data_IF_545894585251
#
_entry.id   IF_545894585251
#
_cell.length_a   1.000
_cell.length_b   1.000
_cell.length_c   1.000
_cell.angle_alpha   90.00
_cell.angle_beta   90.00
_cell.angle_gamma   90.00
#
_symmetry.space_group_name_H-M   'P 1'
#
loop_
_entity.id
_entity.type
_entity.pdbx_description
1 polymer ?
#
# COMPACT_ATOMS: atom_id res chain seq x y z
N UNK A 1 -3.03 11.59 -3.16
CA UNK A 1 -3.97 11.09 -4.56
C UNK A 1 -3.29 9.79 -4.12
N UNK A 2 -4.66 8.77 -4.72
CA UNK A 2 -4.22 7.54 -5.02
C UNK A 2 -4.21 6.54 -6.43
N UNK A 3 -3.32 5.94 -6.12
CA UNK A 3 -3.12 5.06 -7.84
C UNK A 3 -3.04 3.92 -7.69
N UNK A 4 -3.80 3.27 -8.77
CA UNK A 4 -4.13 1.43 -8.90
C UNK A 4 -2.79 1.40 -9.53
N UNK A 5 -1.96 0.20 -8.88
CA UNK A 5 -0.80 -0.24 -9.02
C UNK A 5 -0.87 -1.47 -9.81
N UNK A 6 -0.29 -1.48 -10.58
CA UNK A 6 0.14 -3.18 -11.47
C UNK A 6 0.99 -3.22 -11.77
N UNK A 7 1.59 -4.61 -12.25
CA UNK A 7 2.99 -5.22 -12.70
C UNK A 7 3.72 -4.16 -13.57
N UNK A 8 3.36 -3.42 -14.55
CA UNK A 8 3.19 -2.76 -15.69
C UNK A 8 3.82 -1.31 -15.39
N UNK A 9 3.22 -0.64 -14.16
CA UNK A 9 3.85 0.49 -13.57
C UNK A 9 4.15 0.82 -12.20
N UNK A 10 4.69 -0.64 -11.20
CA UNK A 10 4.85 -0.70 -10.07
C UNK A 10 6.69 0.24 -10.25
N UNK A 11 7.14 0.00 -11.77
CA UNK A 11 8.54 0.22 -11.43
C UNK A 11 8.62 1.94 -11.81
N UNK A 12 7.85 2.39 -12.18
CA UNK A 12 7.74 3.87 -12.87
C UNK A 12 7.29 4.68 -11.42
N UNK A 13 5.73 4.06 -10.62
CA UNK A 13 5.34 4.89 -9.79
C UNK A 13 5.80 4.88 -8.22
N UNK A 14 6.71 3.20 -8.38
CA UNK A 14 6.58 2.77 -7.06
C UNK A 14 8.19 3.04 -6.81
N UNK A 15 9.09 2.72 -7.91
CA UNK A 15 10.44 2.06 -7.92
C UNK A 15 11.24 3.60 -8.32
N UNK A 16 10.97 4.19 -9.09
CA UNK A 16 10.96 5.30 -9.58
C UNK A 16 10.54 6.49 -8.92
N UNK A 17 9.93 6.63 -8.02
CA UNK A 17 9.51 7.60 -7.23
C UNK A 17 9.99 8.47 -6.07
N UNK A 18 10.41 9.23 -6.07
CA UNK A 18 11.58 9.92 -5.65
C UNK A 18 10.69 10.48 -3.83
N UNK A 19 9.59 10.04 -3.83
CA UNK A 19 8.96 10.60 -2.68
C UNK A 19 8.50 8.47 -1.99
N UNK A 20 8.48 8.31 -0.71
CA UNK A 20 7.76 6.76 -0.25
C UNK A 20 6.44 6.75 -0.60
N UNK A 21 6.33 5.45 -1.38
CA UNK A 21 5.60 5.26 -1.49
C UNK A 21 4.51 4.22 -0.89
N UNK A 22 3.60 4.21 -0.38
CA UNK A 22 2.36 3.03 0.15
C UNK A 22 2.01 2.30 -0.45
N UNK A 23 1.88 0.66 -0.75
CA UNK A 23 1.69 0.29 -1.37
C UNK A 23 0.26 -0.66 -0.23
N UNK A 24 -1.35 -0.75 -0.24
CA UNK A 24 -2.30 -1.31 0.01
C UNK A 24 -2.65 -2.57 -0.74
N UNK A 25 -2.74 -3.51 -0.20
CA UNK A 25 -2.88 -4.96 -0.97
C UNK A 25 -4.26 -5.36 -0.13
N UNK A 26 -5.29 -5.38 -1.35
CA UNK A 26 -6.64 -5.44 -1.37
C UNK A 26 -7.39 -6.01 -2.32
N UNK A 27 -8.45 -6.85 -2.04
CA UNK A 27 -9.32 -7.53 -2.91
C UNK A 27 -10.94 -7.18 -2.38
N UNK A 28 -11.93 -6.67 -3.45
CA UNK A 28 -12.83 -6.66 -3.55
C UNK A 28 -13.86 -7.63 -2.41
N UNK A 29 -13.79 -8.55 -2.19
CA UNK A 29 -14.13 -9.70 -1.54
C UNK A 29 -14.03 -9.54 0.21
N UNK A 30 -12.71 -8.46 -0.05
CA UNK A 30 -12.47 -8.84 1.96
C UNK A 30 -12.94 -7.43 2.90
N UNK A 31 -13.93 -7.84 3.41
CA UNK A 31 -14.46 -7.02 4.26
C UNK A 31 -13.58 -6.07 5.29
N UNK A 32 -12.65 -6.59 5.89
CA UNK A 32 -11.40 -5.75 6.67
C UNK A 32 -11.03 -4.49 5.79
N UNK A 33 -10.74 -5.04 4.32
CA UNK A 33 -9.97 -4.00 3.35
C UNK A 33 -10.81 -2.98 3.62
N UNK A 34 -12.30 -2.71 3.18
CA UNK A 34 -13.60 -1.72 3.02
C UNK A 34 -13.15 -0.97 4.54
N UNK A 35 -13.08 -1.21 5.72
CA UNK A 35 -12.99 -0.38 7.00
C UNK A 35 -11.47 0.43 6.95
N UNK A 36 -10.74 -0.48 6.20
CA UNK A 36 -9.14 0.00 5.93
C UNK A 36 -8.85 1.41 5.06
N UNK A 37 -10.03 1.27 4.12
CA UNK A 37 -9.79 1.81 2.90
C UNK A 37 -9.93 3.72 3.39
N UNK A 38 -10.65 3.67 4.53
CA UNK A 38 -10.74 5.20 4.96
C UNK A 38 -9.73 5.78 5.34
N UNK A 39 -9.27 4.65 6.13
CA UNK A 39 -7.92 5.00 7.08
C UNK A 39 -6.51 5.45 6.24
N UNK A 40 -6.27 4.66 5.01
CA UNK A 40 -5.42 4.96 4.14
C UNK A 40 -5.82 6.12 3.51
N UNK A 41 -7.33 6.71 2.92
CA UNK A 41 -7.31 7.84 2.20
C UNK A 41 -6.81 8.80 3.10
N UNK A 42 -6.75 8.80 4.54
CA UNK A 42 -6.78 9.74 5.48
C UNK A 42 -5.48 10.00 5.61
N UNK A 43 -4.73 8.99 5.41
CA UNK A 43 -3.19 8.73 5.40
C UNK A 43 -2.49 9.74 4.52
N UNK A 44 -3.28 9.41 2.98
CA UNK A 44 -2.96 10.04 2.10
C UNK A 44 -3.15 11.20 2.10
N UNK A 45 -3.94 11.72 2.84
CA UNK A 45 -4.42 13.31 2.56
C UNK A 45 -3.63 14.19 3.63
N UNK A 46 -3.13 13.38 4.87
CA UNK A 46 -2.12 14.05 5.88
C UNK A 46 -0.45 14.10 5.25
N UNK A 47 -0.57 13.18 4.50
CA UNK A 47 0.48 13.10 4.47
C UNK A 47 0.84 13.26 2.56
N UNK A 48 -0.29 13.96 2.01
CA UNK A 48 -0.17 14.74 0.70
C UNK A 48 0.84 15.73 0.27
N UNK A 49 2.00 15.08 -0.54
CA UNK A 49 3.50 15.39 -1.18
C UNK A 49 4.27 14.80 -0.32
N UNK A 50 4.06 14.47 0.50
CA UNK A 50 5.56 13.55 1.47
C UNK A 50 5.38 12.02 1.25
N UNK A 51 4.22 11.81 0.94
CA UNK A 51 3.90 10.15 0.35
C UNK A 51 3.34 9.73 -0.80
N UNK A 52 3.74 8.85 -1.13
CA UNK A 52 2.74 8.16 -2.23
C UNK A 52 2.05 6.93 -1.93
N UNK A 53 0.33 7.46 -2.09
CA UNK A 53 -0.82 6.13 -1.64
C UNK A 53 -0.74 5.02 -2.93
N UNK A 54 -0.17 4.06 -3.46
CA UNK A 54 -1.18 3.03 -3.98
C UNK A 54 -2.01 1.85 -3.86
N UNK A 55 -3.06 1.39 -4.57
CA UNK A 55 -3.90 0.17 -4.29
C UNK A 55 -3.55 -0.77 -5.53
N UNK A 56 -3.38 -1.69 -4.96
CA UNK A 56 -2.98 -3.25 -5.72
C UNK A 56 -3.89 -4.12 -5.04
N UNK A 57 -4.64 -4.55 -6.20
CA UNK A 57 -5.61 -5.39 -6.35
C UNK A 57 -4.77 -7.03 -6.27
N UNK A 58 -5.08 -7.94 -5.32
CA UNK A 58 -4.48 -8.95 -5.63
C UNK A 58 -5.23 -10.13 -6.52
N UNK A 59 -5.78 -10.20 -6.74
CA UNK A 59 -6.99 -10.60 -7.91
C UNK A 59 -6.38 -10.38 -9.25
N UNK A 60 -6.34 -8.97 -9.59
CA UNK A 60 -5.42 -8.54 -10.80
C UNK A 60 -4.42 -9.01 -11.22
N UNK A 61 -3.42 -8.52 -9.43
CA UNK A 61 -2.28 -8.65 -9.61
C UNK A 61 -1.34 -9.78 -8.95
N UNK A 62 -2.25 -10.93 -9.11
CA UNK A 62 -1.54 -12.28 -7.99
C UNK A 62 0.11 -12.34 -8.32
N UNK A 63 0.82 -12.30 -8.96
CA UNK A 63 1.93 -12.43 -9.46
C UNK A 63 2.89 -11.17 -8.45
N UNK A 64 2.67 -9.98 -8.26
CA UNK A 64 3.32 -8.72 -7.82
C UNK A 64 2.97 -9.43 -6.40
N UNK A 65 1.90 -9.67 -5.68
CA UNK A 65 1.36 -9.73 -4.55
C UNK A 65 2.33 -10.79 -3.96
N UNK A 66 2.33 -11.59 -5.03
CA UNK A 66 3.48 -12.81 -4.24
C UNK A 66 4.91 -12.49 -4.40
N UNK A 67 5.34 -12.07 -5.62
CA UNK A 67 6.41 -11.50 -5.17
C UNK A 67 6.82 -10.67 -4.21
N UNK A 68 6.06 -10.24 -3.25
CA UNK A 68 6.02 -9.27 -2.01
C UNK A 68 5.60 -9.85 -0.62
N UNK A 69 5.10 -11.27 -0.87
CA UNK A 69 4.87 -12.10 -0.11
C UNK A 69 3.94 -11.90 0.47
N UNK A 70 2.79 -11.21 -0.25
CA UNK A 70 1.25 -11.22 0.34
C UNK A 70 0.35 -12.31 0.41
N UNK A 71 0.35 -13.01 1.18
CA UNK A 71 0.07 -14.45 1.01
C UNK A 71 -1.53 -14.29 1.79
N UNK A 72 -2.26 -13.20 2.93
CA UNK A 72 -3.13 -12.73 3.21
C UNK A 72 -3.05 -11.14 3.33
N UNK A 73 -4.75 -10.46 2.84
CA UNK A 73 -4.85 -9.48 2.75
C UNK A 73 -6.08 -9.17 4.05
N UNK A 74 -6.19 -8.22 5.07
CA UNK A 74 -5.43 -6.58 4.07
C UNK A 74 -3.43 -6.44 4.51
N UNK A 75 -2.90 -6.22 3.58
CA UNK A 75 -1.78 -5.62 4.10
C UNK A 75 -1.21 -4.80 3.45
N UNK A 76 -0.41 -3.63 4.14
CA UNK A 76 0.35 -2.32 3.54
C UNK A 76 1.41 -2.47 4.06
N UNK A 77 2.41 -2.15 2.34
CA UNK A 77 3.79 -2.29 2.92
C UNK A 77 4.60 -0.47 2.25
N UNK A 78 5.66 -0.41 2.94
CA UNK A 78 5.78 1.47 2.26
C UNK A 78 7.22 0.56 1.63
N UNK A 79 7.60 1.22 0.38
CA UNK A 79 8.87 1.53 -0.20
C UNK A 79 9.37 2.91 -0.62
N UNK A 80 10.62 2.67 -0.90
CA UNK A 80 11.35 4.18 -0.37
C UNK A 80 12.72 3.54 -1.72
N UNK A 81 12.31 3.97 -2.90
CA UNK A 81 13.48 3.82 -4.01
C UNK A 81 13.52 2.49 -4.76
N UNK A 82 11.89 1.77 -4.48
CA UNK A 82 11.87 0.90 -4.84
C UNK A 82 12.48 -0.42 -4.11
N UNK A 83 12.78 -0.31 -3.00
CA UNK A 83 12.62 -1.18 -1.75
C UNK A 83 11.75 -1.30 -0.26
N UNK A 84 11.59 -2.24 -0.37
CA UNK A 84 10.73 -2.18 0.68
C UNK A 84 11.28 -1.94 2.26
N UNK A 85 10.40 -1.24 2.95
CA UNK A 85 11.26 -0.59 4.15
C UNK A 85 10.45 -1.33 5.17
N UNK A 86 8.85 -1.08 5.11
CA UNK A 86 7.84 -1.56 6.03
C UNK A 86 7.17 -2.83 5.72
N UNK A 87 6.61 -3.20 5.98
CA UNK A 87 5.43 -4.38 5.82
C UNK A 87 4.35 -4.56 7.26
N UNK A 88 3.08 -4.22 6.94
CA UNK A 88 1.97 -4.28 8.12
C UNK A 88 1.24 -5.08 7.74
N UNK A 89 0.98 -6.64 8.54
CA UNK A 89 -0.10 -7.27 8.17
C UNK A 89 -1.34 -7.47 8.95
N UNK A 90 -2.61 -7.31 8.69
CA UNK A 90 -3.75 -7.15 9.23
C UNK A 90 -4.53 -5.36 9.58
N UNK A 91 -5.56 -5.47 9.45
CA UNK A 91 -6.30 -3.82 9.58
C UNK A 91 -5.90 -3.61 10.88
N UNK A 92 -4.68 -2.28 11.19
CA UNK A 92 -4.92 -1.20 11.97
C UNK A 92 -5.46 -0.39 12.30
N UNK A 93 -5.37 0.33 13.23
CA UNK A 93 -6.02 1.97 13.45
C UNK A 93 -4.76 2.73 13.15
N UNK A 94 -5.59 4.01 12.27
CA UNK A 94 -4.60 5.12 12.02
C UNK A 94 -2.86 5.24 12.35
N UNK A 95 -3.13 5.28 13.96
CA UNK A 95 -2.05 5.42 14.82
C UNK A 95 -0.81 4.54 14.55
N UNK A 96 -1.04 3.06 14.47
CA UNK A 96 -0.48 1.98 14.47
C UNK A 96 -0.38 1.76 13.31
N UNK A 97 -1.19 2.29 11.86
CA UNK A 97 -0.76 2.26 10.77
C UNK A 97 0.75 3.03 10.48
N UNK A 98 0.84 4.29 10.78
CA UNK A 98 1.02 5.87 10.86
C UNK A 98 2.73 4.95 11.43
N UNK A 99 2.61 4.30 12.52
CA UNK A 99 4.06 3.80 13.76
C UNK A 99 4.47 2.81 12.90
N UNK A 100 4.07 1.78 12.05
CA UNK A 100 4.52 0.58 11.98
C UNK A 100 4.77 0.71 10.38
N UNK A 101 4.55 1.72 9.63
CA UNK A 101 4.73 2.20 8.60
C UNK A 101 6.09 2.82 8.15
N UNK A 102 6.48 3.68 9.67
CA UNK A 102 7.21 4.40 9.62
C UNK A 102 7.09 5.70 9.02
N UNK A 103 6.57 6.39 9.10
CA UNK A 103 5.36 7.18 8.29
C UNK A 103 5.58 8.24 9.42
#
# INVERSE_FOLDING_TARGET
MITKITTANFESEVAGSSIPVVLDFWAPWCGFCTQLAPTIDEIAADYDGKIKVGKVNIDEEPQLAAKFGVMSIPVCAKFEGGEMKAKVLGAYPKAELIKNLQL
#
